data_IF_943830097580
#
_entry.id   IF_943830097580
#
_cell.length_a   1.000
_cell.length_b   1.000
_cell.length_c   1.000
_cell.angle_alpha   90.00
_cell.angle_beta   90.00
_cell.angle_gamma   90.00
#
_symmetry.space_group_name_H-M   'P 1'
#
loop_
_entity.id
_entity.type
_entity.pdbx_description
1 polymer ?
#
# COMPACT_ATOMS: atom_id res chain seq x y z
N UNK A 1 23.02 25.06 -36.91
CA UNK A 1 23.82 23.68 -36.75
C UNK A 1 22.35 22.68 -36.15
N UNK A 2 21.41 22.84 -37.18
CA UNK A 2 20.42 21.91 -36.56
C UNK A 2 19.99 20.72 -37.50
N UNK A 3 20.39 20.20 -38.20
CA UNK A 3 20.58 19.22 -39.52
C UNK A 3 21.76 17.85 -38.87
N UNK A 4 22.69 18.18 -38.17
CA UNK A 4 23.61 17.09 -37.59
C UNK A 4 22.48 16.46 -36.48
N UNK A 5 21.90 17.56 -35.37
CA UNK A 5 21.18 17.16 -34.40
C UNK A 5 20.10 16.33 -35.07
N UNK A 6 19.48 16.35 -35.74
CA UNK A 6 18.64 15.33 -36.39
C UNK A 6 18.68 14.18 -37.38
N UNK A 7 19.86 13.85 -37.33
CA UNK A 7 20.28 12.45 -37.76
C UNK A 7 20.86 11.94 -36.43
N UNK A 8 21.08 12.34 -35.61
CA UNK A 8 20.90 11.52 -34.29
C UNK A 8 19.85 11.32 -33.36
N UNK A 9 18.46 11.61 -34.15
CA UNK A 9 17.24 10.67 -34.20
C UNK A 9 17.01 9.63 -34.26
N UNK A 10 18.05 8.61 -34.25
CA UNK A 10 17.28 7.47 -35.32
C UNK A 10 18.48 6.16 -34.72
N UNK A 11 17.90 5.80 -33.01
CA UNK A 11 18.18 4.31 -32.57
C UNK A 11 16.42 3.99 -32.99
N UNK A 12 16.04 3.07 -33.73
CA UNK A 12 15.14 2.56 -33.92
C UNK A 12 15.32 1.57 -32.40
N UNK A 13 14.86 1.26 -31.72
CA UNK A 13 14.64 -0.20 -30.57
C UNK A 13 14.91 -0.24 -29.43
N UNK A 14 14.54 0.88 -28.75
CA UNK A 14 14.71 0.92 -27.43
C UNK A 14 13.63 2.29 -26.89
N UNK A 15 12.49 1.85 -27.51
CA UNK A 15 11.00 2.30 -26.92
C UNK A 15 10.78 1.18 -25.91
N UNK A 16 11.40 1.74 -24.59
CA UNK A 16 11.13 1.11 -22.96
C UNK A 16 9.52 1.08 -22.92
N UNK A 17 8.80 -0.10 -23.63
CA UNK A 17 7.14 -0.34 -23.09
C UNK A 17 6.81 0.77 -21.89
N UNK A 18 5.94 1.55 -22.74
CA UNK A 18 4.84 2.34 -20.99
C UNK A 18 5.01 1.68 -19.95
N UNK A 19 5.12 2.07 -18.37
CA UNK A 19 4.96 1.21 -17.43
C UNK A 19 3.58 0.64 -17.63
N UNK A 20 3.21 -1.03 -17.19
CA UNK A 20 1.59 -0.93 -17.91
C UNK A 20 0.74 0.03 -16.60
N UNK A 21 0.37 0.79 -17.19
CA UNK A 21 -0.46 1.38 -16.34
C UNK A 21 -1.84 0.92 -15.69
N UNK A 22 -1.83 -0.35 -15.58
CA UNK A 22 -3.11 -1.31 -15.15
C UNK A 22 -2.12 -1.87 -14.15
N UNK A 23 -0.93 -1.79 -13.48
CA UNK A 23 -0.48 -2.59 -12.72
C UNK A 23 -1.71 -2.41 -11.45
N UNK A 24 -2.08 -3.41 -10.66
CA UNK A 24 -2.83 -3.46 -9.50
C UNK A 24 -2.47 -2.59 -8.47
N UNK A 25 -2.57 -1.40 -8.29
CA UNK A 25 -2.12 -0.54 -6.99
C UNK A 25 -3.03 -0.62 -5.85
N UNK A 26 -2.43 -1.14 -4.87
CA UNK A 26 -2.83 -1.36 -3.68
C UNK A 26 -3.57 0.02 -2.80
N UNK A 27 -4.81 -0.09 -2.66
CA UNK A 27 -5.10 1.01 -1.80
C UNK A 27 -4.95 1.20 -0.70
N UNK A 28 -4.80 1.93 0.03
CA UNK A 28 -4.21 2.17 1.31
C UNK A 28 -4.95 3.22 2.12
N UNK A 29 -5.94 3.51 1.27
CA UNK A 29 -6.88 4.80 2.12
C UNK A 29 -8.29 4.10 3.06
N UNK A 30 -8.23 2.80 3.57
CA UNK A 30 -9.22 2.39 4.37
C UNK A 30 -8.97 2.91 5.20
N UNK A 31 -10.06 3.82 5.99
CA UNK A 31 -10.48 3.76 7.29
C UNK A 31 -11.43 2.95 7.83
N UNK A 32 -10.64 2.29 9.22
CA UNK A 32 -11.13 1.51 10.11
C UNK A 32 -12.05 2.52 11.92
N UNK A 33 -13.25 2.62 11.28
CA UNK A 33 -13.48 3.23 13.03
C UNK A 33 -13.97 2.47 14.31
N UNK A 34 -12.64 2.07 15.50
CA UNK A 34 -13.40 1.50 16.39
C UNK A 34 -13.75 2.17 17.60
N UNK A 35 -14.61 1.61 18.02
CA UNK A 35 -15.41 2.01 19.01
C UNK A 35 -14.78 2.33 20.33
N UNK A 36 -15.09 3.26 21.13
CA UNK A 36 -14.30 2.94 22.49
C UNK A 36 -14.70 1.91 23.61
N UNK A 37 -15.84 1.89 23.30
CA UNK A 37 -16.41 0.08 24.19
C UNK A 37 -15.03 -1.12 23.54
N UNK A 38 -14.80 -1.10 22.12
CA UNK A 38 -14.44 -2.23 21.62
C UNK A 38 -12.66 -1.97 22.14
N UNK A 39 -12.25 -0.92 22.14
CA UNK A 39 -10.55 -0.50 22.13
C UNK A 39 -10.75 -0.77 23.76
N UNK A 40 -11.53 -0.31 25.18
CA UNK A 40 -11.71 -0.52 26.20
C UNK A 40 -11.17 -1.76 26.65
N UNK A 41 -12.29 -2.74 25.96
CA UNK A 41 -12.53 -4.45 25.86
C UNK A 41 -10.85 -4.94 25.77
N UNK A 42 -10.31 -4.67 24.39
CA UNK A 42 -9.21 -4.70 24.12
C UNK A 42 -7.90 -4.87 25.06
N UNK A 43 -8.10 -3.64 25.34
CA UNK A 43 -6.62 -3.10 26.40
C UNK A 43 -6.97 -3.96 27.70
N UNK A 44 -8.04 -4.05 28.12
CA UNK A 44 -8.30 -4.97 29.45
C UNK A 44 -8.07 -6.45 29.73
N UNK A 45 -8.35 -7.08 28.53
CA UNK A 45 -8.65 -8.36 27.40
C UNK A 45 -6.35 -8.75 27.68
N UNK A 46 -5.90 -7.71 26.70
CA UNK A 46 -4.53 -7.83 26.37
C UNK A 46 -3.81 -8.09 28.27
N UNK A 47 -4.06 -7.27 29.02
CA UNK A 47 -3.68 -6.85 30.29
C UNK A 47 -3.65 -8.07 31.06
N UNK A 48 -4.77 -8.66 30.89
CA UNK A 48 -5.24 -9.83 31.48
C UNK A 48 -4.52 -11.15 31.51
N UNK A 49 -3.79 -11.10 29.94
CA UNK A 49 -3.25 -11.96 29.63
C UNK A 49 -1.58 -12.32 29.90
N UNK A 50 -1.04 -11.36 30.43
CA UNK A 50 0.10 -10.73 30.66
C UNK A 50 1.08 -12.34 31.80
N UNK A 51 1.96 -13.14 31.41
CA UNK A 51 3.13 -12.90 30.36
C UNK A 51 2.38 -13.39 29.29
N UNK A 52 1.61 -14.38 28.62
CA UNK A 52 1.18 -14.83 27.81
C UNK A 52 0.80 -13.68 26.71
N UNK A 53 0.61 -14.23 25.30
CA UNK A 53 -0.21 -13.74 24.00
C UNK A 53 -1.57 -14.09 23.70
N UNK A 54 -2.71 -13.05 23.70
CA UNK A 54 -4.02 -13.47 23.49
C UNK A 54 -4.36 -12.73 22.24
N UNK A 55 -5.54 -13.71 22.21
CA UNK A 55 -6.25 -13.56 20.88
C UNK A 55 -7.76 -13.18 21.16
N UNK A 56 -8.38 -12.21 20.07
CA UNK A 56 -9.61 -11.86 19.91
C UNK A 56 -10.98 -11.61 18.61
N UNK A 57 -11.98 -11.37 18.71
CA UNK A 57 -12.04 -11.63 17.44
C UNK A 57 -12.42 -10.19 17.10
N UNK A 58 -12.58 -9.40 16.22
CA UNK A 58 -13.16 -7.90 15.82
C UNK A 58 -14.95 -8.58 15.32
N UNK A 59 -15.96 -8.00 15.63
CA UNK A 59 -17.36 -8.06 15.15
C UNK A 59 -17.77 -7.04 15.61
N UNK A 60 -17.96 -6.34 13.83
CA UNK A 60 -18.45 -5.28 13.11
C UNK A 60 -19.92 -4.91 13.10
#
# INVERSE_FOLDING_TARGET
>A
MDRLLRLGGGMPGLSQPPPPTDAPVVDTAEQVYISSLALLKMLKHGRAGVPMEVMGLMLG
#
